data_IF_198048731906
#
_entry.id   IF_198048731906
#
_cell.length_a   1.000
_cell.length_b   1.000
_cell.length_c   1.000
_cell.angle_alpha   90.00
_cell.angle_beta   90.00
_cell.angle_gamma   90.00
#
_symmetry.space_group_name_H-M   'P 1'
#
loop_
_entity.id
_entity.type
_entity.pdbx_description
1 polymer ?
#
# COMPACT_ATOMS: atom_id res chain seq x y z
N UNK A 1 35.78 18.97 -10.38
CA UNK A 1 35.04 19.63 -9.30
C UNK A 1 33.83 19.15 -8.92
N UNK A 2 33.92 17.57 -8.21
CA UNK A 2 33.35 17.72 -6.96
C UNK A 2 32.33 17.67 -6.53
N UNK A 3 31.34 16.72 -6.29
CA UNK A 3 30.50 15.99 -5.39
C UNK A 3 29.73 17.22 -4.87
N UNK A 4 28.53 16.90 -4.15
CA UNK A 4 28.30 16.54 -2.65
C UNK A 4 27.02 16.05 -2.40
N UNK A 5 27.16 14.95 -2.57
CA UNK A 5 25.78 14.49 -1.61
C UNK A 5 26.03 14.20 0.37
N UNK A 6 24.53 14.43 0.80
CA UNK A 6 24.78 14.13 2.07
C UNK A 6 24.11 13.09 2.58
N UNK A 7 25.04 12.17 3.10
CA UNK A 7 23.86 11.21 3.75
C UNK A 7 24.59 11.09 5.23
N UNK A 8 23.17 11.63 5.97
CA UNK A 8 23.38 11.71 7.38
C UNK A 8 23.22 9.62 7.98
N UNK A 9 24.19 9.62 8.18
CA UNK A 9 24.56 7.78 8.97
C UNK A 9 24.17 8.46 10.56
N UNK A 10 23.76 7.45 11.24
CA UNK A 10 23.71 7.56 12.60
C UNK A 10 24.42 6.18 12.98
N UNK A 11 25.78 6.12 12.91
CA UNK A 11 26.84 5.59 13.67
C UNK A 11 26.58 5.62 15.28
N UNK A 12 25.94 4.22 15.46
CA UNK A 12 26.65 3.66 17.02
C UNK A 12 27.30 2.21 16.63
N UNK A 13 28.66 2.02 17.36
CA UNK A 13 29.27 0.83 17.49
C UNK A 13 30.13 -0.10 16.44
N UNK A 14 31.16 0.17 16.09
CA UNK A 14 31.69 -0.90 15.25
C UNK A 14 32.46 -1.26 16.67
N UNK A 15 32.33 -2.81 16.93
CA UNK A 15 33.22 -3.84 17.77
C UNK A 15 34.59 -3.63 16.81
N UNK A 16 35.46 -3.11 17.98
CA UNK A 16 37.38 -3.05 17.59
C UNK A 16 37.62 -4.39 17.97
N UNK A 17 38.37 -4.71 16.93
CA UNK A 17 39.56 -6.11 17.10
C UNK A 17 38.96 -6.85 17.10
N UNK A 18 39.17 -7.62 15.42
CA UNK A 18 40.34 -8.72 15.44
C UNK A 18 41.13 -8.45 13.99
N UNK A 19 42.11 -8.99 14.09
CA UNK A 19 43.50 -8.90 14.04
C UNK A 19 42.99 -10.15 12.53
N UNK A 20 44.51 -10.33 11.65
CA UNK A 20 44.08 -10.88 10.56
C UNK A 20 43.95 -12.92 10.42
N UNK A 21 42.79 -13.21 9.86
CA UNK A 21 42.59 -14.17 9.16
C UNK A 21 42.03 -14.12 7.82
N UNK A 22 42.59 -14.82 7.07
CA UNK A 22 42.13 -15.18 5.81
C UNK A 22 40.90 -14.88 5.94
N UNK A 23 39.80 -13.80 4.77
CA UNK A 23 38.60 -14.31 4.46
C UNK A 23 38.19 -14.76 3.81
N UNK A 24 37.76 -16.51 4.52
CA UNK A 24 36.77 -17.50 3.48
C UNK A 24 35.37 -17.18 3.67
N UNK A 25 34.70 -17.21 2.77
CA UNK A 25 33.08 -16.64 2.54
C UNK A 25 32.71 -16.23 3.56
N UNK A 26 32.30 -14.81 3.75
CA UNK A 26 31.21 -14.43 4.63
C UNK A 26 30.34 -14.59 4.40
N UNK A 27 29.92 -15.68 5.60
CA UNK A 27 27.79 -16.81 5.60
C UNK A 27 27.34 -15.26 5.47
N UNK A 28 26.36 -14.85 4.70
CA UNK A 28 25.51 -13.70 4.85
C UNK A 28 24.91 -14.22 5.65
N UNK A 29 24.57 -13.59 7.20
CA UNK A 29 23.46 -13.61 7.90
C UNK A 29 21.90 -13.88 7.15
N UNK A 30 21.33 -15.02 7.17
CA UNK A 30 20.03 -15.28 6.60
C UNK A 30 19.24 -15.58 8.28
N UNK A 31 18.63 -14.06 8.44
CA UNK A 31 18.11 -13.52 9.68
C UNK A 31 16.96 -14.67 9.97
N UNK A 32 17.34 -15.26 11.17
CA UNK A 32 16.21 -16.15 12.14
C UNK A 32 15.08 -15.33 12.13
N UNK A 33 13.87 -16.12 12.24
CA UNK A 33 12.66 -16.00 12.63
C UNK A 33 11.75 -17.30 12.09
N UNK A 34 11.10 -17.58 12.70
CA UNK A 34 10.45 -19.07 12.39
C UNK A 34 8.78 -19.39 13.16
N UNK A 35 8.00 -18.70 12.85
CA UNK A 35 6.81 -19.79 13.59
C UNK A 35 5.15 -19.97 12.39
N UNK A 36 4.21 -20.80 12.90
CA UNK A 36 3.52 -21.43 12.01
C UNK A 36 1.88 -20.54 11.88
N UNK A 37 1.69 -21.23 10.24
CA UNK A 37 0.91 -20.90 9.69
C UNK A 37 -1.03 -20.82 10.01
N UNK A 38 -1.91 -20.20 9.90
CA UNK A 38 -3.09 -21.32 9.63
C UNK A 38 -3.54 -20.11 8.34
N UNK A 39 -4.00 -21.36 7.17
CA UNK A 39 -4.81 -20.72 5.85
C UNK A 39 -6.57 -20.01 6.12
N UNK A 40 -6.69 -19.21 5.50
CA UNK A 40 -7.97 -18.95 5.09
C UNK A 40 -8.02 -17.85 4.11
N UNK A 41 -9.22 -18.22 3.13
CA UNK A 41 -9.25 -17.49 2.01
C UNK A 41 -9.70 -15.78 1.46
N UNK A 42 -9.47 -14.80 0.83
CA UNK A 42 -10.09 -13.91 0.28
C UNK A 42 -10.02 -14.12 -1.10
N UNK A 43 -11.44 -13.47 -1.77
CA UNK A 43 -11.73 -13.92 -3.25
C UNK A 43 -11.02 -13.14 -3.97
N UNK A 44 -10.12 -13.38 -5.03
CA UNK A 44 -10.02 -13.14 -5.87
C UNK A 44 -10.79 -11.77 -6.82
N UNK A 45 -11.10 -10.49 -6.58
CA UNK A 45 -11.82 -9.49 -7.59
C UNK A 45 -10.90 -9.86 -9.30
N UNK A 46 -12.04 -10.22 -10.04
CA UNK A 46 -11.50 -10.26 -11.23
C UNK A 46 -11.43 -9.12 -11.79
N UNK A 47 -9.86 -8.97 -12.43
CA UNK A 47 -9.50 -8.38 -13.58
C UNK A 47 -10.21 -8.27 -14.72
N UNK A 48 -11.22 -7.00 -14.74
CA UNK A 48 -12.13 -6.72 -16.37
C UNK A 48 -11.25 -5.76 -16.99
N UNK A 49 -11.89 -5.96 -18.14
CA UNK A 49 -10.66 -5.05 -19.15
C UNK A 49 -11.06 -3.70 -18.99
N UNK A 50 -10.24 -3.41 -19.13
CA UNK A 50 -9.79 -1.52 -19.34
C UNK A 50 -11.33 -0.94 -19.99
N UNK A 51 -12.02 -1.20 -20.88
CA UNK A 51 -12.86 -0.99 -21.51
C UNK A 51 -13.96 -0.34 -20.78
N UNK A 52 -14.25 -1.52 -19.70
CA UNK A 52 -15.39 -1.13 -18.51
C UNK A 52 -15.24 0.44 -17.96
N UNK A 53 -13.87 0.31 -17.86
CA UNK A 53 -13.94 1.84 -16.55
C UNK A 53 -14.37 2.87 -17.29
N UNK A 54 -14.50 3.07 -18.92
CA UNK A 54 -13.88 3.79 -19.41
C UNK A 54 -15.49 4.64 -19.76
N UNK A 55 -16.59 3.90 -19.60
CA UNK A 55 -18.37 4.03 -19.11
C UNK A 55 -18.82 4.56 -18.01
N UNK A 56 -18.20 4.23 -17.18
CA UNK A 56 -18.51 4.55 -15.59
C UNK A 56 -18.09 5.68 -15.04
N UNK A 57 -16.39 6.05 -15.54
CA UNK A 57 -15.99 7.60 -15.81
C UNK A 57 -16.55 8.36 -16.77
N UNK A 58 -17.72 9.47 -16.81
CA UNK A 58 -17.46 10.75 -17.25
C UNK A 58 -16.61 11.52 -17.36
N UNK A 59 -15.49 10.40 -17.91
CA UNK A 59 -14.53 11.35 -17.83
C UNK A 59 -13.99 11.79 -19.29
N UNK A 60 -14.42 13.50 -19.54
CA UNK A 60 -14.23 14.05 -20.39
C UNK A 60 -12.76 14.20 -20.35
N UNK A 61 -12.45 13.80 -21.53
CA UNK A 61 -10.95 13.76 -22.17
C UNK A 61 -9.66 13.73 -21.50
N UNK A 62 -8.84 12.62 -22.43
CA UNK A 62 -7.66 12.90 -22.49
C UNK A 62 -6.80 14.13 -22.94
N UNK A 63 -6.46 14.59 -20.66
CA UNK A 63 -5.87 15.70 -20.61
C UNK A 63 -4.70 14.83 -20.67
N UNK A 64 -3.24 15.32 -21.30
CA UNK A 64 -2.37 14.59 -21.96
C UNK A 64 -2.12 15.36 -19.97
N UNK A 65 -1.15 14.65 -19.46
CA UNK A 65 -0.61 14.92 -18.02
C UNK A 65 0.55 15.52 -18.68
N UNK A 66 0.15 16.97 -18.36
CA UNK A 66 2.09 17.58 -18.67
C UNK A 66 2.74 16.80 -17.24
N UNK A 67 3.58 16.54 -17.66
CA UNK A 67 4.33 15.54 -16.83
C UNK A 67 4.94 16.84 -15.69
N UNK A 68 3.97 16.38 -14.81
CA UNK A 68 4.31 16.85 -13.93
C UNK A 68 5.70 16.48 -12.55
N UNK A 69 6.65 17.21 -11.96
CA UNK A 69 7.74 16.83 -11.58
C UNK A 69 7.45 16.04 -10.54
N UNK A 70 8.26 14.59 -10.17
CA UNK A 70 8.35 14.20 -9.03
C UNK A 70 8.23 14.79 -7.65
N UNK A 71 7.27 15.01 -6.47
CA UNK A 71 7.43 15.24 -5.30
C UNK A 71 6.93 14.50 -3.87
N UNK A 72 6.57 14.70 -3.26
CA UNK A 72 6.89 13.67 -1.68
C UNK A 72 5.18 13.77 -2.14
N UNK A 73 5.02 12.43 -1.38
CA UNK A 73 3.90 11.90 -1.42
C UNK A 73 2.74 12.48 -0.37
N UNK A 74 1.66 12.98 -0.99
CA UNK A 74 0.86 14.05 0.18
C UNK A 74 0.06 12.82 0.53
N UNK A 75 -0.06 12.91 1.90
CA UNK A 75 -1.34 11.77 2.60
C UNK A 75 -2.33 12.80 3.69
N UNK A 76 -3.38 12.61 2.98
CA UNK A 76 -4.67 12.74 3.89
C UNK A 76 -4.74 11.83 4.97
N UNK A 77 -4.98 12.23 6.76
CA UNK A 77 -5.35 11.30 7.42
C UNK A 77 -6.44 11.34 7.75
N UNK A 78 -7.33 10.30 7.91
CA UNK A 78 -9.16 10.35 8.17
C UNK A 78 -8.93 8.96 9.26
N UNK A 79 -9.01 9.90 10.61
CA UNK A 79 -9.10 9.94 12.10
C UNK A 79 -10.33 8.76 12.62
N UNK A 80 -10.33 7.71 12.69
CA UNK A 80 -11.88 7.20 13.77
C UNK A 80 -10.91 6.17 14.34
N UNK A 81 -11.14 6.91 15.63
CA UNK A 81 -10.12 6.36 17.38
C UNK A 81 -11.28 6.31 17.44
N UNK A 82 -12.27 6.16 17.65
CA UNK A 82 -13.31 5.91 18.39
C UNK A 82 -13.28 4.68 20.18
N UNK A 83 -12.41 3.89 19.89
CA UNK A 83 -12.05 2.81 20.84
C UNK A 83 -10.83 3.09 21.74
N UNK A 84 -10.04 4.24 21.68
CA UNK A 84 -8.75 4.84 22.60
C UNK A 84 -9.60 5.98 23.53
N UNK A 85 -8.82 6.02 24.42
CA UNK A 85 -9.18 7.40 25.69
C UNK A 85 -9.12 9.07 25.13
N UNK A 86 -9.07 10.01 25.59
CA UNK A 86 -8.71 11.08 24.45
C UNK A 86 -7.24 11.30 25.20
N UNK A 87 -6.68 10.68 25.72
CA UNK A 87 -5.37 11.03 25.73
C UNK A 87 -4.71 9.81 24.84
N UNK A 88 -4.70 9.02 24.59
CA UNK A 88 -4.09 7.94 23.75
C UNK A 88 -4.84 8.53 21.77
N UNK A 89 -6.03 9.32 21.86
CA UNK A 89 -6.41 9.31 21.11
C UNK A 89 -5.84 10.62 20.75
N UNK A 90 -5.59 11.63 21.22
CA UNK A 90 -4.80 13.00 20.89
C UNK A 90 -3.30 12.54 20.90
N UNK A 91 -2.56 11.51 21.26
CA UNK A 91 -1.49 11.09 21.34
C UNK A 91 -1.42 10.43 19.58
N UNK A 92 -1.76 9.90 19.13
CA UNK A 92 -2.09 9.32 18.11
C UNK A 92 -2.07 10.81 16.57
N UNK A 93 -3.15 10.99 16.87
CA UNK A 93 -3.80 12.20 16.03
C UNK A 93 -2.63 13.08 16.36
N UNK A 94 -1.68 13.90 17.04
CA UNK A 94 -1.10 14.66 17.19
C UNK A 94 0.23 14.48 17.19
N UNK A 95 0.85 13.31 17.66
CA UNK A 95 1.98 13.06 17.77
C UNK A 95 2.42 11.90 16.35
N UNK A 96 1.87 10.67 16.81
CA UNK A 96 2.30 9.40 16.62
C UNK A 96 1.79 9.18 14.58
N UNK A 97 0.84 9.71 14.48
CA UNK A 97 0.53 9.45 12.84
C UNK A 97 0.99 10.99 11.77
N UNK A 98 0.86 12.05 12.57
CA UNK A 98 1.91 13.02 11.79
C UNK A 98 3.56 12.27 11.49
N UNK A 99 4.06 12.14 12.65
CA UNK A 99 5.41 11.48 12.61
C UNK A 99 5.28 10.56 11.44
N UNK A 100 4.30 9.51 11.60
CA UNK A 100 4.69 8.70 10.52
C UNK A 100 4.63 8.90 8.97
N UNK A 101 3.56 9.89 8.67
CA UNK A 101 3.38 10.17 7.35
C UNK A 101 4.69 10.82 7.19
N UNK A 102 5.26 12.36 8.39
CA UNK A 102 6.66 12.90 8.32
C UNK A 102 7.76 11.77 7.82
N UNK A 103 7.92 10.65 8.06
CA UNK A 103 8.58 9.95 8.15
C UNK A 103 8.26 9.14 6.31
N UNK A 104 7.40 8.81 6.14
CA UNK A 104 7.08 8.30 4.74
C UNK A 104 7.37 9.27 3.63
N UNK A 105 6.29 10.55 3.36
CA UNK A 105 6.26 11.82 2.77
C UNK A 105 8.34 12.05 2.09
N UNK A 106 9.10 12.10 3.22
CA UNK A 106 10.40 12.57 3.00
C UNK A 106 11.31 11.39 2.18
N UNK A 107 10.66 9.92 2.10
CA UNK A 107 11.44 8.93 1.35
C UNK A 107 10.63 8.57 0.38
N UNK A 108 9.14 8.78 0.12
CA UNK A 108 8.57 8.57 -1.05
C UNK A 108 7.93 9.68 -2.00
N UNK A 109 8.45 9.67 -3.14
CA UNK A 109 8.06 10.65 -4.25
C UNK A 109 7.18 9.76 -5.14
N UNK A 110 6.19 10.51 -5.58
CA UNK A 110 5.03 10.51 -6.72
C UNK A 110 5.74 10.67 -7.84
N UNK A 111 5.42 9.52 -8.67
CA UNK A 111 5.89 10.27 -10.14
C UNK A 111 4.90 11.13 -11.09
N UNK A 112 4.20 10.38 -10.69
CA UNK A 112 2.76 11.35 -11.54
C UNK A 112 1.60 11.90 -10.36
N UNK A 113 1.94 12.90 -9.36
CA UNK A 113 1.04 13.75 -8.72
C UNK A 113 -0.17 13.78 -9.08
N UNK A 114 -1.56 13.24 -7.97
CA UNK A 114 -2.62 13.95 -7.89
C UNK A 114 -2.80 15.84 -8.82
N UNK A 115 -3.34 15.89 -9.80
CA UNK A 115 -3.31 17.14 -10.39
C UNK A 115 -4.58 18.05 -9.64
N UNK A 116 -5.49 17.20 -9.05
CA UNK A 116 -6.80 18.15 -8.10
C UNK A 116 -6.98 17.15 -7.33
N UNK A 117 -8.46 17.55 -7.01
CA UNK A 117 -8.49 16.70 -5.61
C UNK A 117 -8.81 15.14 -5.87
N UNK A 118 -8.14 14.57 -4.93
CA UNK A 118 -8.18 12.98 -4.97
C UNK A 118 -10.06 12.47 -4.76
N UNK A 119 -10.42 12.04 -5.86
CA UNK A 119 -11.77 11.40 -5.84
C UNK A 119 -11.28 9.60 -5.65
N UNK A 120 -11.78 9.18 -4.61
CA UNK A 120 -11.93 7.50 -4.64
C UNK A 120 -12.57 6.99 -5.46
N UNK A 121 -12.36 6.16 -6.18
CA UNK A 121 -13.52 5.55 -8.28
C UNK A 121 -14.56 4.68 -7.22
N UNK A 122 -15.78 4.53 -7.64
CA UNK A 122 -17.02 4.11 -7.75
C UNK A 122 -16.67 2.87 -8.02
N UNK A 123 -17.09 1.41 -7.79
CA UNK A 123 -17.32 0.20 -7.89
C UNK A 123 -18.70 -0.22 -8.47
N UNK A 124 -18.25 -0.57 -9.86
CA UNK A 124 -19.67 -1.40 -10.37
C UNK A 124 -19.38 -2.91 -9.67
N UNK A 125 -20.94 -2.57 -9.54
CA UNK A 125 -21.24 -4.40 -8.55
C UNK A 125 -21.91 -5.25 -10.00
N UNK A 126 -22.57 -4.96 -11.22
CA UNK A 126 -23.58 -5.38 -11.80
C UNK A 126 -22.96 -4.96 -13.12
N UNK A 127 -22.75 -5.19 -14.41
CA UNK A 127 -22.23 -4.79 -15.39
C UNK A 127 -23.66 -5.64 -16.54
N UNK A 128 -23.53 -4.66 -17.54
CA UNK A 128 -24.40 -5.38 -19.12
C UNK A 128 -23.56 -4.90 -19.83
N UNK A 129 -23.45 -5.87 -20.76
CA UNK A 129 -23.04 -5.80 -22.29
C UNK A 129 -23.36 -5.99 -23.07
N UNK A 130 -23.43 -5.08 -24.18
CA UNK A 130 -24.13 -4.85 -25.29
C UNK A 130 -23.53 -5.52 -26.60
N UNK A 131 -24.33 -5.67 -27.48
CA UNK A 131 -23.54 -6.90 -28.48
C UNK A 131 -22.25 -6.54 -29.33
N UNK A 132 -22.19 -5.26 -29.33
CA UNK A 132 -20.91 -4.83 -29.90
C UNK A 132 -19.30 -4.85 -29.02
N UNK A 133 -19.77 -5.70 -27.50
CA UNK A 133 -19.06 -5.64 -26.52
C UNK A 133 -18.24 -4.37 -26.11
N UNK A 134 -19.23 -3.76 -26.03
CA UNK A 134 -19.57 -2.20 -24.98
C UNK A 134 -20.02 -2.99 -23.62
N UNK A 135 -19.21 -2.61 -22.74
CA UNK A 135 -19.44 -2.65 -21.40
C UNK A 135 -20.33 -2.18 -20.12
N UNK A 136 -21.33 -1.80 -19.60
CA UNK A 136 -21.53 -0.59 -19.50
C UNK A 136 -21.80 -1.04 -17.88
N UNK A 137 -21.89 -0.10 -16.83
CA UNK A 137 -22.05 -0.13 -15.54
C UNK A 137 -23.96 -0.49 -15.28
N UNK A 138 -24.44 -1.42 -14.98
CA UNK A 138 -26.02 -0.97 -14.29
C UNK A 138 -26.26 -1.07 -12.79
N UNK A 139 -25.33 -1.26 -12.32
CA UNK A 139 -25.64 -0.92 -10.72
C UNK A 139 -23.83 -0.85 -10.01
N UNK A 140 -24.05 0.11 -8.53
CA UNK A 140 -22.59 0.65 -8.38
C UNK A 140 -22.92 -0.33 -6.70
N UNK A 141 -21.25 -1.02 -6.30
CA UNK A 141 -21.20 -1.02 -4.78
C UNK A 141 -21.43 -0.01 -4.00
N UNK A 142 -22.48 -0.28 -2.88
CA UNK A 142 -22.37 0.85 -1.42
C UNK A 142 -21.00 1.26 -1.40
N UNK A 143 -20.92 2.33 -1.23
CA UNK A 143 -19.79 2.92 -0.32
C UNK A 143 -19.58 2.22 1.18
N UNK A 144 -18.93 0.98 0.72
CA UNK A 144 -18.04 0.08 1.92
C UNK A 144 -17.18 0.54 2.45
N UNK A 145 -17.12 -0.66 3.83
CA UNK A 145 -15.42 -0.14 4.34
C UNK A 145 -14.28 -0.27 3.95
N UNK A 146 -13.23 0.72 4.27
CA UNK A 146 -11.81 -0.17 3.87
C UNK A 146 -11.25 -0.73 4.99
N UNK A 147 -11.34 -2.01 4.64
CA UNK A 147 -10.89 -3.25 5.67
C UNK A 147 -12.30 -4.21 5.60
N UNK A 148 -11.86 -5.18 6.32
CA UNK A 148 -12.96 -6.14 6.50
C UNK A 148 -13.43 -6.91 7.69
N UNK A 149 -15.20 -6.06 8.07
CA UNK A 149 -15.40 -6.49 9.56
C UNK A 149 -15.51 -5.52 10.60
N UNK A 150 -16.36 -5.71 11.38
CA UNK A 150 -17.11 -4.39 12.72
C UNK A 150 -15.96 -3.22 12.78
N UNK A 151 -14.70 -3.79 12.63
CA UNK A 151 -13.41 -3.12 12.86
C UNK A 151 -13.14 -1.94 11.78
N UNK A 152 -13.94 -2.12 10.81
CA UNK A 152 -13.19 -1.32 9.57
C UNK A 152 -13.44 0.18 9.33
N UNK A 153 -12.25 0.80 8.88
CA UNK A 153 -12.33 2.05 7.67
C UNK A 153 -13.86 2.47 7.82
N UNK A 154 -14.49 3.43 8.35
CA UNK A 154 -15.82 4.07 7.42
C UNK A 154 -15.47 4.98 6.30
N UNK A 155 -15.64 4.75 5.04
CA UNK A 155 -15.62 5.72 4.07
C UNK A 155 -16.39 6.97 4.35
N UNK A 156 -15.75 7.93 3.91
CA UNK A 156 -16.28 9.32 3.78
C UNK A 156 -16.94 9.74 2.63
N UNK A 157 -18.17 9.94 2.20
CA UNK A 157 -18.82 9.97 0.81
C UNK A 157 -18.44 10.82 0.13
N UNK A 158 -17.71 12.29 0.34
CA UNK A 158 -17.49 13.10 0.17
C UNK A 158 -15.99 12.84 -0.58
N UNK A 159 -15.69 12.10 -0.52
CA UNK A 159 -14.22 11.71 -0.90
C UNK A 159 -14.06 10.57 -2.31
N UNK A 160 -15.59 10.17 -2.57
CA UNK A 160 -15.74 9.69 -4.14
C UNK A 160 -16.01 10.68 -4.88
N UNK A 161 -16.02 10.05 -6.50
CA UNK A 161 -16.24 10.24 -7.30
C UNK A 161 -17.82 10.04 -7.87
N UNK A 162 -18.11 11.32 -8.56
CA UNK A 162 -19.64 10.28 -9.35
C UNK A 162 -19.20 9.73 -10.15
N UNK A 163 -20.39 8.82 -10.43
CA UNK A 163 -20.55 7.37 -11.21
C UNK A 163 -21.58 7.30 -12.20
N UNK A 164 -21.71 7.10 -13.20
CA UNK A 164 -22.86 6.32 -14.32
C UNK A 164 -23.45 5.20 -14.11
N UNK A 165 -24.56 4.96 -13.96
CA UNK A 165 -25.14 3.67 -14.30
C UNK A 165 -26.33 3.77 -15.33
N UNK A 166 -26.39 2.70 -16.50
CA UNK A 166 -26.90 2.77 -17.19
C UNK A 166 -27.98 1.34 -17.41
N UNK A 167 -29.64 1.49 -17.45
CA UNK A 167 -30.28 0.68 -17.57
C UNK A 167 -30.61 -0.03 -19.41
N UNK A 168 -30.43 -1.03 -19.39
CA UNK A 168 -30.83 -1.13 -21.01
C UNK A 168 -31.41 -2.56 -21.04
N UNK A 169 -32.65 -2.50 -21.10
CA UNK A 169 -33.60 -3.57 -20.44
C UNK A 169 -33.99 -4.54 -21.40
N UNK A 170 -33.74 -3.89 -23.02
CA UNK A 170 -33.64 -4.97 -24.21
C UNK A 170 -32.16 -5.90 -24.65
N UNK A 171 -30.98 -5.18 -23.66
CA UNK A 171 -29.54 -5.78 -23.92
C UNK A 171 -29.57 -7.51 -24.38
N UNK A 172 -30.64 -8.42 -24.44
CA UNK A 172 -30.37 -9.41 -24.74
C UNK A 172 -29.88 -9.89 -26.21
N UNK A 173 -28.66 -10.34 -26.04
CA UNK A 173 -28.12 -10.81 -26.91
C UNK A 173 -28.06 -10.72 -28.61
N UNK A 174 -29.32 -9.95 -28.90
CA UNK A 174 -30.10 -10.21 -30.64
C UNK A 174 -30.30 -9.08 -31.12
N UNK A 175 -30.36 -8.05 -30.55
CA UNK A 175 -30.45 -6.50 -30.48
C UNK A 175 -29.16 -5.90 -31.49
N UNK A 176 -29.06 -5.17 -32.02
CA UNK A 176 -27.99 -4.27 -32.56
C UNK A 176 -28.14 -2.99 -31.87
N UNK A 177 -29.84 -2.79 -31.84
CA UNK A 177 -30.51 -1.45 -31.02
C UNK A 177 -30.85 -1.56 -30.10
N UNK A 178 -29.98 -1.61 -29.06
CA UNK A 178 -30.62 -1.22 -27.87
C UNK A 178 -30.34 -0.22 -27.39
N UNK A 179 -31.62 0.28 -26.90
CA UNK A 179 -31.51 1.50 -26.00
C UNK A 179 -31.33 1.69 -24.70
N UNK A 180 -30.36 2.22 -24.15
CA UNK A 180 -29.60 2.43 -23.12
C UNK A 180 -29.66 3.58 -22.40
N UNK A 181 -30.48 3.96 -21.14
CA UNK A 181 -30.73 5.33 -20.38
C UNK A 181 -29.62 5.02 -19.49
N UNK A 182 -28.86 6.01 -19.47
CA UNK A 182 -27.78 6.01 -18.50
C UNK A 182 -27.71 7.12 -17.62
N UNK A 183 -27.38 7.59 -16.46
CA UNK A 183 -27.87 8.21 -15.09
C UNK A 183 -26.97 8.58 -14.35
N UNK A 184 -26.02 9.62 -15.22
CA UNK A 184 -24.96 10.42 -14.08
C UNK A 184 -25.66 10.51 -12.51
N UNK A 185 -24.42 10.05 -11.20
CA UNK A 185 -24.82 10.35 -10.03
C UNK A 185 -23.70 11.37 -9.66
N UNK A 186 -23.85 12.84 -9.43
CA UNK A 186 -22.73 13.62 -8.57
C UNK A 186 -22.11 13.17 -7.36
N UNK A 187 -21.03 12.75 -7.63
CA UNK A 187 -19.87 12.42 -6.34
C UNK A 187 -19.82 13.65 -5.29
N UNK A 188 -18.92 12.91 -4.23
CA UNK A 188 -18.36 14.38 -3.72
C UNK A 188 -17.03 14.97 -4.26
N UNK A 189 -16.35 16.40 -3.70
CA UNK A 189 -15.56 17.08 -3.81
C UNK A 189 -13.98 16.17 -4.31
N UNK A 190 -13.96 15.16 -3.47
CA UNK A 190 -12.72 14.51 -3.22
C UNK A 190 -11.73 15.46 -1.87
N UNK A 191 -10.73 14.91 -2.04
CA UNK A 191 -9.95 15.45 -1.07
C UNK A 191 -9.07 16.42 -2.05
N UNK A 192 -8.48 17.63 -1.74
CA UNK A 192 -7.78 18.57 -2.40
C UNK A 192 -6.16 18.25 -1.96
N UNK A 193 -5.31 18.41 -2.98
CA UNK A 193 -3.88 18.40 -2.46
C UNK A 193 -3.23 17.57 -1.54
N UNK A 194 -3.98 15.84 -2.35
CA UNK A 194 -3.39 14.51 -1.82
C UNK A 194 -3.61 13.42 -2.47
N UNK A 195 -2.23 12.87 -2.43
CA UNK A 195 -2.06 11.80 -2.87
C UNK A 195 -2.66 9.96 -2.94
N UNK A 196 -2.56 9.99 -1.60
CA UNK A 196 -3.31 8.83 -0.83
C UNK A 196 -4.68 9.36 0.36
N UNK A 197 -4.97 8.89 0.62
CA UNK A 197 -6.07 8.95 1.68
C UNK A 197 -5.83 7.65 2.92
N UNK A 198 -4.88 7.71 4.21
CA UNK A 198 -4.60 6.96 4.47
C UNK A 198 -5.97 6.81 5.92
N UNK A 199 -6.69 6.11 6.61
CA UNK A 199 -7.77 5.64 7.44
C UNK A 199 -6.84 5.26 8.55
N UNK A 200 -6.90 5.91 9.72
CA UNK A 200 -6.41 5.57 10.65
C UNK A 200 -7.13 5.20 12.24
N UNK A 201 -7.46 3.60 12.31
CA UNK A 201 -8.65 3.30 13.19
C UNK A 201 -7.90 2.78 14.43
N UNK A 202 -9.05 2.73 15.23
CA UNK A 202 -8.78 2.15 16.78
C UNK A 202 -9.34 0.53 17.00
N UNK A 203 -9.78 -0.36 16.27
CA UNK A 203 -11.25 -1.47 16.27
C UNK A 203 -10.29 -2.58 16.83
N UNK A 204 -10.87 -3.17 17.74
CA UNK A 204 -10.35 -4.48 18.47
C UNK A 204 -10.64 -5.55 17.34
N UNK A 205 -9.24 -6.36 17.21
CA UNK A 205 -9.49 -7.42 16.21
C UNK A 205 -8.71 -8.69 17.50
N UNK A 206 -9.40 -9.64 16.56
CA UNK A 206 -8.75 -11.00 17.18
C UNK A 206 -7.30 -11.18 17.36
N UNK A 207 -6.22 -10.40 16.30
CA UNK A 207 -5.15 -10.48 15.94
C UNK A 207 -4.54 -9.48 17.24
N UNK A 208 -5.44 -8.63 17.78
CA UNK A 208 -5.02 -7.61 18.87
C UNK A 208 -5.08 -8.84 20.47
N UNK A 209 -5.18 -9.68 20.61
CA UNK A 209 -5.19 -10.74 21.55
C UNK A 209 -3.70 -11.20 21.79
N UNK A 210 -3.49 -11.15 20.58
CA UNK A 210 -2.17 -12.52 20.12
C UNK A 210 -0.96 -11.27 20.29
N UNK A 211 -0.07 -10.92 19.23
CA UNK A 211 1.33 -10.07 19.38
C UNK A 211 1.11 -9.10 18.58
N UNK A 212 0.13 -8.60 17.51
CA UNK A 212 -0.34 -7.78 16.74
C UNK A 212 -0.79 -6.23 17.33
N UNK A 213 0.20 -5.41 17.32
CA UNK A 213 0.12 -4.27 18.02
C UNK A 213 -0.38 -3.28 16.61
N UNK A 214 -0.81 -3.39 15.21
CA UNK A 214 -1.28 -3.16 14.09
C UNK A 214 -1.68 -3.69 13.12
N UNK A 215 -2.54 -3.52 12.15
CA UNK A 215 -2.40 -4.13 10.84
C UNK A 215 -3.27 -3.04 9.68
N UNK A 216 -2.83 -2.80 8.73
CA UNK A 216 -3.01 -2.22 7.53
C UNK A 216 -2.94 -3.10 6.14
N UNK A 217 -3.50 -2.20 5.52
CA UNK A 217 -3.58 -2.54 3.62
C UNK A 217 -3.98 -1.77 2.99
N UNK A 218 -4.33 -1.97 1.94
CA UNK A 218 -4.86 -0.88 0.72
C UNK A 218 -6.73 -1.69 0.53
N UNK A 219 -7.24 -0.14 0.45
CA UNK A 219 -8.58 -0.76 0.28
C UNK A 219 -9.42 0.28 -1.56
N UNK A 220 -8.27 1.13 -2.23
CA UNK A 220 -8.87 1.67 -3.61
C UNK A 220 -7.18 1.83 -4.02
N UNK A 221 -7.94 1.71 -5.26
CA UNK A 221 -6.45 1.91 -6.38
C UNK A 221 -7.29 2.44 -7.69
N UNK A 222 -5.89 3.67 -8.02
CA UNK A 222 -6.94 4.39 -9.64
C UNK A 222 -7.07 3.52 -10.22
N UNK A 223 -8.31 3.63 -10.85
CA UNK A 223 -9.34 2.26 -12.23
C UNK A 223 -7.92 2.44 -13.75
N UNK A 224 -7.20 3.73 -13.51
CA UNK A 224 -6.41 3.86 -14.95
C UNK A 224 -4.80 2.84 -14.90
N UNK A 225 -4.39 3.15 -13.86
CA UNK A 225 -2.74 3.18 -13.06
C UNK A 225 -2.64 1.82 -12.42
N UNK A 226 -3.63 1.78 -11.71
CA UNK A 226 -3.57 0.58 -10.01
C UNK A 226 -2.58 1.19 -9.62
N UNK A 227 -2.60 2.64 -9.21
CA UNK A 227 -1.90 3.52 -8.53
C UNK A 227 -3.18 3.15 -6.52
N UNK A 228 -2.30 2.69 -5.77
CA UNK A 228 -2.78 2.79 -4.14
C UNK A 228 -3.62 4.29 -4.15
N UNK A 229 -5.00 4.41 -4.00
CA UNK A 229 -5.56 6.04 -3.70
C UNK A 229 -6.10 6.24 -2.11
N UNK A 230 -6.51 4.36 -1.49
CA UNK A 230 -6.24 4.80 -0.34
C UNK A 230 -6.30 3.51 0.37
N UNK A 231 -6.11 3.27 1.47
CA UNK A 231 -5.55 2.19 3.03
C UNK A 231 -6.20 2.82 4.21
N UNK A 232 -5.73 1.39 4.88
CA UNK A 232 -6.13 1.89 6.08
C UNK A 232 -4.46 1.52 7.58
N UNK A 233 -4.91 1.97 8.53
CA UNK A 233 -3.77 1.53 9.34
C UNK A 233 -4.86 1.06 10.87
N UNK A 234 -5.37 0.07 11.06
CA UNK A 234 -5.37 -0.28 12.30
C UNK A 234 -4.63 -0.62 13.25
N UNK A 235 -4.84 0.37 14.94
CA UNK A 235 -3.71 0.04 16.11
C UNK A 235 -4.87 -0.58 17.06
N UNK A 236 -4.23 -1.44 17.73
CA UNK A 236 -5.07 -2.26 18.28
C UNK A 236 -4.94 -1.90 19.94
N UNK A 237 -6.05 -1.65 19.99
CA UNK A 237 -6.29 -0.23 21.28
C UNK A 237 -5.33 -0.85 22.58
N UNK A 238 -5.52 -1.77 23.25
CA UNK A 238 -4.80 -2.32 23.99
C UNK A 238 -3.11 -2.49 24.25
N UNK A 239 -2.51 -2.02 22.84
CA UNK A 239 -1.37 -1.98 22.49
C UNK A 239 -0.72 -1.09 22.22
N UNK A 240 -1.10 0.15 22.62
CA UNK A 240 -0.64 1.67 22.01
C UNK A 240 -0.15 2.38 23.37
N UNK A 241 0.63 2.83 23.47
CA UNK A 241 0.69 3.22 24.72
C UNK A 241 1.02 5.36 24.91
N UNK A 242 0.91 5.71 25.53
CA UNK A 242 1.15 7.43 25.40
C UNK A 242 2.50 7.66 25.54
N UNK A 243 3.49 7.47 24.68
CA UNK A 243 4.92 7.23 24.62
C UNK A 243 5.21 8.55 23.44
N UNK A 244 5.63 9.87 24.24
CA UNK A 244 5.89 10.47 23.66
C UNK A 244 7.27 10.90 22.77
N UNK A 245 8.36 9.90 23.51
CA UNK A 245 9.62 9.59 23.45
C UNK A 245 10.13 8.20 23.88
N UNK A 246 11.23 7.49 23.41
CA UNK A 246 12.10 6.73 23.75
C UNK A 246 11.55 5.32 22.96
N UNK A 247 11.84 4.16 23.64
CA UNK A 247 11.77 2.97 23.02
C UNK A 247 10.44 2.85 22.21
N UNK A 248 9.64 2.93 23.45
CA UNK A 248 7.79 2.49 23.21
C UNK A 248 7.47 3.38 21.97
N UNK A 249 7.67 5.11 22.17
CA UNK A 249 7.50 5.69 20.69
C UNK A 249 8.08 5.25 19.42
N UNK A 250 9.71 5.22 19.20
CA UNK A 250 10.00 4.76 18.06
C UNK A 250 9.73 3.14 17.92
N UNK A 251 9.17 1.97 18.57
CA UNK A 251 8.73 1.05 18.11
C UNK A 251 7.30 1.48 17.55
N UNK A 252 6.73 2.07 18.22
CA UNK A 252 4.97 2.19 17.18
C UNK A 252 5.36 3.16 16.48
N UNK A 253 5.60 4.10 16.16
CA UNK A 253 5.82 4.60 15.00
C UNK A 253 6.82 3.89 13.75
N UNK A 254 7.58 2.96 14.07
CA UNK A 254 8.29 1.80 13.36
C UNK A 254 6.68 0.96 12.72
N UNK A 255 6.21 0.35 13.85
CA UNK A 255 4.94 -0.05 13.60
C UNK A 255 4.03 0.59 12.89
N UNK A 256 3.34 2.42 13.30
CA UNK A 256 2.30 2.50 12.04
C UNK A 256 3.13 2.97 10.57
N UNK A 257 4.51 3.50 10.67
CA UNK A 257 5.32 2.90 9.36
C UNK A 257 4.90 2.05 8.50
N UNK A 258 5.13 0.62 9.12
CA UNK A 258 4.61 -0.37 8.22
C UNK A 258 3.94 -0.84 7.94
N UNK A 259 2.43 -0.45 8.49
CA UNK A 259 0.86 -0.54 8.55
C UNK A 259 0.95 0.23 7.28
N UNK A 260 1.29 1.64 7.27
CA UNK A 260 1.18 2.39 5.92
C UNK A 260 1.91 1.99 5.36
N UNK A 261 2.80 1.48 5.00
CA UNK A 261 3.55 0.65 3.58
C UNK A 261 2.85 -0.49 2.99
N UNK A 262 1.87 -1.22 3.82
CA UNK A 262 1.17 -2.11 3.32
C UNK A 262 0.03 -1.58 2.79
N UNK A 263 -0.46 -0.30 2.76
CA UNK A 263 -1.12 0.49 1.94
C UNK A 263 -0.97 0.80 1.03
N UNK A 264 0.30 1.07 0.72
CA UNK A 264 1.21 1.86 -0.08
C UNK A 264 1.71 0.97 -1.36
N UNK A 265 2.33 -0.51 -0.64
CA UNK A 265 3.02 -1.33 -1.92
C UNK A 265 3.65 -1.95 -0.93
N UNK A 266 3.45 -2.80 0.31
CA UNK A 266 3.95 -4.00 0.58
C UNK A 266 2.70 -4.44 0.79
N UNK A 267 1.52 -5.17 -0.10
CA UNK A 267 0.71 -6.07 -0.36
C UNK A 267 0.59 -6.55 -1.46
N UNK A 268 0.16 -8.01 -0.81
CA UNK A 268 0.27 -9.12 -1.72
C UNK A 268 -0.71 -8.74 -3.31
N UNK A 269 -1.71 -7.72 -2.82
CA UNK A 269 -2.38 -7.63 -3.87
C UNK A 269 -1.88 -6.69 -4.89
N UNK A 270 -1.09 -5.70 -4.41
CA UNK A 270 -0.29 -4.70 -5.26
C UNK A 270 0.73 -5.30 -6.26
N UNK A 271 1.65 -6.28 -5.48
CA UNK A 271 2.34 -6.84 -6.53
C UNK A 271 2.10 -7.52 -8.20
N UNK A 272 0.96 -7.55 -8.02
CA UNK A 272 0.72 -7.72 -9.96
C UNK A 272 0.70 -6.40 -10.42
N UNK A 273 1.16 -5.07 -9.87
CA UNK A 273 0.90 -3.87 -10.44
C UNK A 273 1.75 -2.95 -10.59
N UNK A 274 3.04 -3.44 -9.91
CA UNK A 274 4.16 -2.90 -10.26
C UNK A 274 4.69 -3.07 -11.45
N UNK A 275 5.31 -1.40 -11.89
CA UNK A 275 6.06 -1.02 -13.44
C UNK A 275 7.38 -0.90 -13.01
N UNK A 276 7.65 -1.09 -14.66
CA UNK A 276 9.73 -0.88 -14.52
C UNK A 276 9.84 0.25 -14.87
N UNK A 277 10.58 1.27 -14.98
CA UNK A 277 10.92 2.54 -15.43
C UNK A 277 10.48 2.78 -17.15
N UNK A 278 10.10 2.42 -17.86
CA UNK A 278 8.95 2.49 -19.09
C UNK A 278 7.60 2.55 -18.76
N UNK A 279 7.50 2.06 -17.53
CA UNK A 279 5.82 2.21 -17.01
C UNK A 279 5.15 0.58 -17.73
N UNK A 280 6.11 -0.60 -17.48
CA UNK A 280 5.33 -1.90 -18.05
C UNK A 280 5.15 -2.59 -16.70
N UNK A 281 3.86 -2.67 -16.94
CA UNK A 281 3.86 -3.93 -15.29
C UNK A 281 4.84 -5.31 -15.63
N UNK A 282 5.38 -5.63 -14.13
CA UNK A 282 6.58 -6.31 -14.07
C UNK A 282 6.11 -7.77 -14.11
N UNK A 283 4.57 -7.86 -13.16
CA UNK A 283 3.61 -9.07 -12.64
C UNK A 283 4.68 -9.90 -11.47
N UNK A 284 3.46 -10.15 -10.46
CA UNK A 284 3.83 -9.84 -9.01
C UNK A 284 5.16 -11.72 -9.63
N UNK A 285 5.37 -12.51 -10.06
CA UNK A 285 6.26 -13.69 -9.96
C UNK A 285 7.76 -12.81 -10.45
N UNK A 286 7.62 -11.60 -11.02
CA UNK A 286 9.36 -10.97 -11.42
C UNK A 286 8.89 -9.71 -9.73
N UNK A 287 8.13 -9.65 -9.27
CA UNK A 287 8.49 -8.92 -7.77
C UNK A 287 9.03 -9.32 -6.71
N UNK A 288 8.08 -10.48 -6.65
CA UNK A 288 7.99 -11.84 -5.31
C UNK A 288 7.78 -13.05 -5.53
N UNK A 289 9.13 -13.72 -4.94
CA UNK A 289 9.01 -14.88 -5.41
C UNK A 289 9.67 -16.20 -3.93
N UNK A 290 9.22 -17.31 -4.03
CA UNK A 290 9.22 -18.27 -2.89
C UNK A 290 11.13 -19.11 -2.85
N UNK A 291 11.46 -19.14 -1.54
CA UNK A 291 12.42 -19.61 -1.74
C UNK A 291 12.31 -20.56 -0.39
N UNK A 292 13.52 -21.52 -0.57
CA UNK A 292 13.22 -22.24 1.13
C UNK A 292 14.79 -22.00 1.62
N UNK A 293 14.91 -20.76 2.59
CA UNK A 293 16.47 -20.66 3.18
C UNK A 293 15.98 -21.40 4.35
N UNK A 294 16.88 -21.42 5.13
CA UNK A 294 17.35 -22.51 6.57
C UNK A 294 15.81 -23.36 6.75
N UNK A 295 15.80 -24.16 5.78
CA UNK A 295 14.51 -25.64 5.94
C UNK A 295 13.01 -24.80 6.07
N UNK A 296 12.81 -23.59 6.10
CA UNK A 296 11.47 -23.14 5.99
C UNK A 296 11.87 -22.42 4.60
N UNK A 297 10.28 -22.10 4.02
CA UNK A 297 9.52 -21.51 2.97
C UNK A 297 9.69 -20.17 3.60
N UNK A 298 9.98 -19.41 2.10
CA UNK A 298 9.91 -17.65 2.92
C UNK A 298 9.65 -16.83 1.33
N UNK A 299 9.32 -15.91 1.72
CA UNK A 299 8.79 -15.13 0.53
C UNK A 299 9.69 -13.88 0.21
N UNK A 300 10.59 -13.90 -0.38
CA UNK A 300 11.69 -12.13 -0.71
C UNK A 300 10.74 -11.46 -2.21
N UNK A 301 11.20 -10.27 -1.84
CA UNK A 301 11.22 -8.94 -3.29
C UNK A 301 12.12 -8.94 -4.05
N UNK A 302 12.08 -9.70 -4.74
CA UNK A 302 13.25 -9.97 -6.06
C UNK A 302 13.70 -8.84 -7.28
N UNK A 303 12.79 -7.75 -6.69
CA UNK A 303 13.39 -6.25 -7.76
C UNK A 303 14.75 -5.89 -7.55
N UNK A 304 15.44 -5.39 -8.89
CA UNK A 304 16.61 -5.08 -8.91
C UNK A 304 17.28 -4.58 -7.99
N UNK A 305 15.93 -3.04 -7.89
CA UNK A 305 16.61 -2.38 -6.76
C UNK A 305 15.99 -2.58 -5.14
N UNK A 306 15.69 -3.57 -4.92
CA UNK A 306 15.18 -4.17 -3.82
C UNK A 306 16.40 -4.95 -3.18
N UNK A 307 17.22 -5.74 -4.41
CA UNK A 307 18.25 -6.69 -4.16
C UNK A 307 19.50 -6.12 -3.65
N UNK A 308 19.59 -5.18 -5.04
CA UNK A 308 20.98 -3.73 -4.16
C UNK A 308 20.62 -3.15 -3.09
N UNK A 309 19.77 -2.57 -2.41
CA UNK A 309 19.18 -2.14 -1.34
C UNK A 309 19.85 -2.90 -0.04
N UNK A 310 19.25 -4.58 -0.19
CA UNK A 310 19.66 -5.31 0.91
C UNK A 310 21.18 -6.05 0.74
N UNK A 311 21.81 -5.64 -0.51
CA UNK A 311 23.05 -5.90 -0.65
C UNK A 311 24.02 -4.97 0.00
N UNK A 312 23.64 -3.46 -0.34
CA UNK A 312 24.19 -2.36 0.30
C UNK A 312 24.38 -2.72 1.85
N UNK A 313 22.96 -2.68 2.35
CA UNK A 313 22.73 -3.05 3.91
C UNK A 313 23.83 -4.01 4.87
N UNK A 314 23.29 -5.53 4.06
CA UNK A 314 23.67 -6.42 4.70
C UNK A 314 25.56 -6.34 4.06
N UNK A 315 25.77 -6.00 3.59
CA UNK A 315 27.44 -5.92 3.13
C UNK A 315 27.47 -7.54 2.21
N UNK A 316 26.77 -8.06 1.83
CA UNK A 316 26.74 -9.29 1.04
C UNK A 316 26.24 -8.92 -0.32
N UNK A 317 26.73 -9.82 -0.93
CA UNK A 317 26.60 -9.90 -2.37
C UNK A 317 27.33 -11.45 -3.04
N UNK A 318 26.31 -12.27 -3.68
CA UNK A 318 24.93 -11.41 -4.12
C UNK A 318 24.03 -12.30 -3.57
N UNK A 319 23.08 -11.50 -3.01
CA UNK A 319 21.62 -11.62 -2.58
C UNK A 319 20.43 -11.91 -3.49
N UNK A 320 19.78 -12.78 -3.27
CA UNK A 320 18.48 -13.15 -3.86
C UNK A 320 17.36 -12.57 -4.10
N UNK A 321 17.10 -11.82 -2.42
CA UNK A 321 16.07 -11.16 -2.89
C UNK A 321 16.58 -10.73 -1.24
N UNK A 322 15.23 -9.45 -0.55
CA UNK A 322 14.66 -9.15 0.60
C UNK A 322 13.98 -10.04 1.19
N UNK A 323 14.18 -10.82 2.36
CA UNK A 323 12.70 -11.60 2.74
C UNK A 323 11.92 -10.63 3.30
N UNK A 324 10.61 -11.35 3.13
CA UNK A 324 9.58 -10.86 3.60
C UNK A 324 9.19 -11.89 5.16
N UNK A 325 8.62 -11.25 6.40
CA UNK A 325 8.29 -11.58 7.36
C UNK A 325 7.36 -12.79 6.50
N UNK A 326 7.12 -13.90 7.39
CA UNK A 326 5.95 -14.85 7.92
C UNK A 326 5.24 -15.14 8.62
N UNK A 327 4.52 -14.03 9.36
CA UNK A 327 4.02 -13.63 10.15
C UNK A 327 2.36 -12.96 9.91
N UNK A 328 1.56 -13.77 10.43
CA UNK A 328 0.22 -12.83 9.43
C UNK A 328 -0.74 -14.08 8.86
N UNK A 329 -1.85 -14.40 9.53
CA UNK A 329 -3.06 -14.47 8.84
C UNK A 329 -3.67 -13.62 7.84
N UNK A 330 -4.42 -13.86 6.68
CA UNK A 330 -4.59 -13.38 5.13
C UNK A 330 -3.75 -12.63 4.73
N UNK A 331 -3.04 -12.96 4.31
CA UNK A 331 -2.28 -12.36 2.68
C UNK A 331 -1.00 -11.44 3.02
N UNK A 332 -1.09 -11.19 4.06
CA UNK A 332 -0.26 -10.24 5.12
C UNK A 332 1.41 -11.05 5.03
N UNK A 333 1.99 -10.74 4.10
CA UNK A 333 3.48 -10.70 3.81
C UNK A 333 4.30 -9.50 4.20
N UNK A 334 4.23 -9.85 5.44
CA UNK A 334 5.07 -8.15 5.99
C UNK A 334 6.46 -8.47 5.84
N UNK A 335 7.46 -7.45 6.50
CA UNK A 335 9.38 -7.55 6.57
C UNK A 335 9.18 -7.84 7.80
N UNK A 336 10.64 -8.84 7.99
CA UNK A 336 10.74 -9.26 9.17
C UNK A 336 11.38 -7.72 10.21
N UNK A 337 11.39 -8.28 11.54
CA UNK A 337 11.67 -7.28 12.58
C UNK A 337 12.97 -6.48 12.18
N UNK A 338 13.58 -6.39 11.22
CA UNK A 338 14.64 -5.07 11.21
C UNK A 338 13.73 -3.96 10.65
N UNK A 339 13.13 -3.40 11.46
CA UNK A 339 12.52 -2.20 11.26
C UNK A 339 13.52 -1.40 11.17
N UNK A 340 14.63 -1.03 11.51
CA UNK A 340 15.88 -0.38 11.23
C UNK A 340 16.17 -0.39 9.37
N UNK A 341 15.85 -1.54 9.00
CA UNK A 341 16.21 -1.97 7.75
C UNK A 341 15.23 -1.60 6.43
N UNK A 342 13.83 -1.93 6.81
CA UNK A 342 12.91 -1.40 5.74
C UNK A 342 13.04 0.19 5.24
N UNK A 343 13.08 0.79 6.14
CA UNK A 343 13.39 2.14 5.85
C UNK A 343 14.10 2.74 4.75
N UNK A 344 15.57 2.10 4.25
CA UNK A 344 16.86 2.00 3.17
C UNK A 344 15.87 1.05 2.01
N UNK A 345 15.11 -0.19 2.31
CA UNK A 345 14.66 -1.02 1.06
C UNK A 345 13.52 -0.65 -0.18
N UNK A 346 12.93 0.41 0.74
CA UNK A 346 11.55 0.92 -0.65
C UNK A 346 11.81 1.72 -0.84
N UNK A 347 12.94 3.01 0.14
CA UNK A 347 13.28 4.23 -0.95
C UNK A 347 14.14 4.04 -1.74
N UNK A 348 14.64 2.96 -2.46
CA UNK A 348 15.76 2.97 -3.36
C UNK A 348 14.43 2.52 -4.69
N UNK A 349 13.35 2.20 -4.41
CA UNK A 349 12.56 1.51 -5.13
C UNK A 349 11.91 3.01 -6.36
N UNK A 350 11.73 4.00 -5.03
CA UNK A 350 11.41 5.29 -5.75
C UNK A 350 11.99 6.11 -6.08
N UNK A 351 12.28 6.54 -7.40
CA UNK A 351 13.59 7.65 -8.04
C UNK A 351 14.40 7.98 -8.21
N UNK A 352 15.34 7.52 -9.21
CA UNK A 352 16.73 8.31 -8.96
C UNK A 352 17.08 8.45 -11.11
N UNK A 353 16.81 9.32 -11.24
CA UNK A 353 17.45 10.05 -12.20
C UNK A 353 17.93 11.23 -11.68
#
# INVERSE_FOLDING_TARGET
MQWSTVVVFFLMGRPQGMRGHELSAIECPHATLIHPMTERHMRARRELPLAAHAHAAGHQGRRALLATEPRALRIHVDMQLSNLDASLSAYVEEELAPAAVAAISRYIQVKEPMPGALQLPRVCAEYVTLYNGTVLCSSVEPIDTCGEGDWTATHNASYFAGYEICDCPDAAETSPDVDCTCTFTEGGGGVPDVDFVLYVTSGYLQACERSTVAVGSYCSQDVSNHRPLAGFANLCPNRIENATAGLVYMQQLDILVHEILHGLVMDDGLYDYFIDSSGKRLGKHNVVQNFTERGVRVHKIVTPKVREAAAAQLACTPLNGAELENEGGLNMVRPLPILRSVYRILVLGVTRR
#
